data_IF_019996547324
#
_entry.id   IF_019996547324
#
_cell.length_a   1.000
_cell.length_b   1.000
_cell.length_c   1.000
_cell.angle_alpha   90.00
_cell.angle_beta   90.00
_cell.angle_gamma   90.00
#
_symmetry.space_group_name_H-M   'P 1'
#
loop_
_entity.id
_entity.type
_entity.pdbx_description
1 polymer ?
#
# COMPACT_ATOMS: atom_id res chain seq x y z
N UNK A 1 -27.60 68.00 -22.81
CA UNK A 1 -27.40 67.53 -24.03
C UNK A 1 -26.03 66.82 -24.15
N UNK A 2 -25.83 65.53 -25.11
CA UNK A 2 -25.09 64.87 -25.20
C UNK A 2 -23.45 64.88 -25.22
N UNK A 3 -22.82 64.23 -25.07
CA UNK A 3 -21.27 64.30 -25.98
C UNK A 3 -20.41 64.94 -24.65
N UNK A 4 -18.88 64.34 -24.51
CA UNK A 4 -18.33 63.53 -25.53
C UNK A 4 -17.50 62.12 -25.03
N UNK A 5 -17.27 61.12 -26.13
CA UNK A 5 -15.90 60.25 -26.03
C UNK A 5 -15.56 59.73 -24.44
N UNK A 6 -14.69 58.78 -25.02
CA UNK A 6 -13.76 57.19 -24.05
C UNK A 6 -12.58 58.46 -24.07
N UNK A 7 -11.98 58.63 -22.65
CA UNK A 7 -10.14 58.52 -22.81
C UNK A 7 -9.86 57.86 -22.06
N UNK A 8 -8.72 56.99 -22.31
CA UNK A 8 -7.78 56.05 -22.07
C UNK A 8 -7.42 56.61 -21.01
N UNK A 9 -7.47 55.81 -19.90
CA UNK A 9 -6.88 55.79 -18.12
C UNK A 9 -5.93 54.53 -17.90
N UNK A 10 -4.90 54.48 -18.20
CA UNK A 10 -3.73 53.84 -17.68
C UNK A 10 -4.09 52.43 -17.32
N UNK A 11 -2.97 51.50 -17.53
CA UNK A 11 -2.85 50.37 -16.75
C UNK A 11 -1.85 50.22 -15.58
N UNK A 12 -2.67 50.18 -14.54
CA UNK A 12 -2.59 49.79 -13.26
C UNK A 12 -1.36 48.40 -13.35
N UNK A 13 -0.67 48.34 -12.99
CA UNK A 13 -0.21 47.11 -13.00
C UNK A 13 -1.15 46.56 -11.46
N UNK A 14 -1.35 45.44 -11.64
CA UNK A 14 -2.47 44.78 -10.72
C UNK A 14 -0.97 44.50 -10.33
N UNK A 15 -1.12 44.71 -8.68
CA UNK A 15 -0.49 44.52 -7.70
C UNK A 15 -0.97 43.22 -7.02
N UNK A 16 -0.28 41.87 -6.88
CA UNK A 16 -0.43 40.83 -7.01
C UNK A 16 -1.33 40.84 -5.58
N UNK A 17 -2.91 40.10 -5.87
CA UNK A 17 -3.94 40.45 -5.26
C UNK A 17 -3.17 39.30 -4.04
N UNK A 18 -2.97 40.13 -2.35
CA UNK A 18 -2.37 39.23 -1.18
C UNK A 18 -3.22 37.94 -1.01
N UNK A 19 -2.71 36.86 -1.29
CA UNK A 19 -3.51 35.74 -0.91
C UNK A 19 -4.86 35.81 0.19
N UNK A 20 -5.80 35.43 -0.34
CA UNK A 20 -6.92 35.68 1.32
C UNK A 20 -6.65 34.32 1.71
N UNK A 21 -7.31 34.43 3.12
CA UNK A 21 -6.41 33.40 4.00
C UNK A 21 -7.25 32.27 3.96
N UNK A 22 -8.63 32.46 3.12
CA UNK A 22 -9.55 31.20 2.99
C UNK A 22 -8.11 30.39 1.60
N UNK A 23 -7.62 30.74 0.62
CA UNK A 23 -7.06 30.72 -0.30
C UNK A 23 -6.40 29.22 0.05
N UNK A 24 -5.23 29.81 0.96
CA UNK A 24 -4.18 29.29 1.55
C UNK A 24 -4.44 28.25 2.65
N UNK A 25 -5.98 28.19 3.29
CA UNK A 25 -6.33 27.07 4.09
C UNK A 25 -6.87 26.07 2.79
N UNK A 26 -7.06 26.73 1.70
CA UNK A 26 -7.58 25.48 0.66
C UNK A 26 -6.03 24.76 -0.18
N UNK A 27 -5.20 25.34 -0.15
CA UNK A 27 -3.87 24.90 -0.70
C UNK A 27 -3.11 24.28 0.13
N UNK A 28 -3.40 24.29 1.52
CA UNK A 28 -3.00 23.69 2.54
C UNK A 28 -3.75 21.94 2.58
N UNK A 29 -4.75 22.02 3.06
CA UNK A 29 -6.03 20.78 2.36
C UNK A 29 -5.90 19.97 1.13
N UNK A 30 -5.20 20.65 -0.06
CA UNK A 30 -4.76 19.95 -1.31
C UNK A 30 -3.66 19.38 -1.36
N UNK A 31 -2.09 20.18 -1.03
CA UNK A 31 -0.98 19.71 -0.34
C UNK A 31 -1.16 18.64 0.42
N UNK A 32 -2.09 18.26 1.45
CA UNK A 32 -1.98 17.28 1.97
C UNK A 32 -2.48 16.15 1.83
N UNK A 33 -3.67 16.15 1.18
CA UNK A 33 -4.00 14.84 0.23
C UNK A 33 -3.42 14.63 -1.08
N UNK A 34 -2.65 15.72 -1.80
CA UNK A 34 -1.71 15.43 -2.65
C UNK A 34 -0.43 14.10 -1.80
N UNK A 35 -0.18 14.85 -0.57
CA UNK A 35 0.99 14.44 0.02
C UNK A 35 0.64 12.63 0.33
N UNK A 36 -0.33 13.07 1.18
CA UNK A 36 -1.30 11.48 1.46
C UNK A 36 -1.30 10.74 0.09
N UNK A 37 -1.63 10.49 -1.39
CA UNK A 37 -2.10 10.03 -2.20
C UNK A 37 -0.46 9.59 -2.77
N UNK A 38 0.18 10.71 -2.89
CA UNK A 38 1.76 10.59 -3.10
C UNK A 38 2.83 9.19 -2.34
N UNK A 39 2.89 9.57 -0.91
CA UNK A 39 3.18 9.05 -0.06
C UNK A 39 2.46 7.20 -0.46
N UNK A 40 1.47 7.13 -0.52
CA UNK A 40 0.53 5.90 -0.53
C UNK A 40 1.06 5.04 -2.35
N UNK A 41 0.95 6.25 -2.69
CA UNK A 41 1.71 5.85 -4.36
C UNK A 41 3.06 4.88 -4.06
N UNK A 42 3.63 6.11 -3.76
CA UNK A 42 5.36 5.57 -3.80
C UNK A 42 5.55 3.87 -2.70
N UNK A 43 5.09 3.92 -1.33
CA UNK A 43 4.91 2.82 -0.25
C UNK A 43 4.45 1.64 -1.49
N UNK A 44 3.16 2.11 -2.38
CA UNK A 44 2.97 0.35 -3.45
C UNK A 44 4.13 0.33 -4.32
N UNK A 45 4.28 1.59 -4.82
CA UNK A 45 5.34 0.95 -5.75
C UNK A 45 6.74 0.44 -5.17
N UNK A 46 7.00 0.36 -4.00
CA UNK A 46 8.35 0.10 -3.61
C UNK A 46 8.01 -1.46 -3.27
N UNK A 47 6.92 -1.93 -2.82
CA UNK A 47 6.12 -3.08 -2.13
C UNK A 47 5.98 -3.97 -3.27
N UNK A 48 6.25 -3.17 -4.42
CA UNK A 48 5.48 -3.58 -5.82
C UNK A 48 6.27 -4.27 -6.71
N UNK A 49 7.49 -3.26 -6.30
CA UNK A 49 8.67 -4.13 -7.16
C UNK A 49 9.93 -4.48 -5.99
N UNK A 50 9.36 -5.13 -5.02
CA UNK A 50 10.17 -6.18 -3.98
C UNK A 50 9.34 -7.62 -3.87
N UNK A 51 8.30 -6.98 -4.49
CA UNK A 51 7.17 -8.31 -4.87
C UNK A 51 7.84 -9.03 -6.12
N UNK A 52 8.21 -8.29 -7.40
CA UNK A 52 8.54 -8.50 -8.42
C UNK A 52 10.04 -9.19 -8.85
N UNK A 53 11.16 -8.59 -7.50
CA UNK A 53 12.25 -9.15 -8.14
C UNK A 53 12.13 -10.32 -6.55
N UNK A 54 11.46 -10.55 -6.19
CA UNK A 54 11.43 -11.82 -5.17
C UNK A 54 10.91 -12.53 -6.29
N UNK A 55 9.48 -12.49 -7.23
CA UNK A 55 8.79 -13.43 -7.40
C UNK A 55 9.83 -13.64 -8.66
N UNK A 56 10.99 -12.89 -9.72
CA UNK A 56 11.58 -13.06 -10.91
C UNK A 56 12.76 -14.04 -10.16
N UNK A 57 13.43 -13.72 -9.01
CA UNK A 57 14.22 -14.68 -8.41
C UNK A 57 13.73 -16.42 -8.04
N UNK A 58 12.33 -16.15 -7.68
CA UNK A 58 11.66 -17.46 -7.29
C UNK A 58 11.36 -18.46 -8.41
N UNK A 59 11.19 -17.32 -9.37
CA UNK A 59 11.05 -18.33 -11.08
C UNK A 59 12.21 -18.54 -11.45
N UNK A 60 13.56 -18.21 -11.31
CA UNK A 60 14.70 -18.94 -11.83
C UNK A 60 15.14 -19.65 -11.05
N UNK A 61 14.83 -20.11 -9.28
CA UNK A 61 14.59 -21.32 -8.73
C UNK A 61 13.96 -22.43 -9.09
N UNK A 62 13.13 -22.54 -9.39
CA UNK A 62 11.59 -22.94 -9.81
C UNK A 62 12.26 -23.76 -11.71
N UNK A 63 13.07 -22.98 -11.98
CA UNK A 63 13.73 -23.04 -13.51
C UNK A 63 14.57 -24.59 -13.37
N UNK A 64 15.56 -24.76 -12.14
CA UNK A 64 16.28 -25.86 -11.46
C UNK A 64 15.30 -27.03 -11.35
N UNK A 65 14.65 -26.41 -10.22
CA UNK A 65 13.17 -27.92 -10.18
C UNK A 65 12.94 -28.35 -10.98
N UNK A 66 12.42 -27.80 -12.46
CA UNK A 66 11.76 -28.50 -13.49
C UNK A 66 12.50 -29.47 -14.16
N UNK A 67 14.11 -29.52 -13.98
CA UNK A 67 15.45 -29.99 -14.46
C UNK A 67 15.81 -31.47 -13.29
N UNK A 68 14.95 -31.57 -11.90
CA UNK A 68 15.12 -32.13 -11.47
C UNK A 68 14.60 -33.55 -11.26
N UNK A 69 15.41 -34.83 -10.81
CA UNK A 69 14.70 -36.16 -11.12
C UNK A 69 13.35 -36.21 -10.22
N UNK A 70 12.53 -36.68 -10.63
CA UNK A 70 10.89 -37.09 -9.98
C UNK A 70 11.16 -38.00 -9.38
N UNK A 71 11.43 -38.02 -7.94
CA UNK A 71 11.48 -38.82 -6.86
C UNK A 71 10.14 -40.26 -7.06
N UNK A 72 10.38 -41.38 -7.22
CA UNK A 72 9.47 -42.15 -7.26
C UNK A 72 9.60 -42.95 -6.21
N UNK A 73 8.52 -43.16 -6.00
CA UNK A 73 8.66 -43.68 -4.49
C UNK A 73 9.08 -45.40 -4.29
N UNK A 74 9.17 -46.34 -5.02
CA UNK A 74 9.33 -47.49 -5.07
C UNK A 74 10.12 -48.26 -6.21
N UNK A 75 11.00 -47.42 -7.28
CA UNK A 75 11.25 -47.56 -8.05
C UNK A 75 10.63 -48.60 -9.37
N UNK A 76 9.57 -48.50 -9.33
CA UNK A 76 8.32 -49.07 -10.25
C UNK A 76 8.72 -48.34 -11.70
N UNK A 77 9.87 -47.37 -11.76
CA UNK A 77 10.07 -46.29 -13.43
C UNK A 77 9.90 -47.49 -14.70
N UNK A 78 8.37 -47.33 -15.26
CA UNK A 78 8.15 -47.85 -16.46
C UNK A 78 8.92 -47.56 -17.28
N UNK A 79 9.53 -46.16 -17.03
CA UNK A 79 10.45 -45.62 -18.20
C UNK A 79 11.85 -45.42 -17.32
N UNK A 80 13.17 -45.80 -18.33
CA UNK A 80 14.21 -44.95 -17.58
C UNK A 80 13.97 -43.38 -17.65
N UNK A 81 14.29 -42.98 -16.64
CA UNK A 81 14.65 -41.55 -16.95
C UNK A 81 16.11 -41.08 -17.57
N UNK A 82 15.29 -39.97 -18.96
CA UNK A 82 16.66 -39.56 -19.62
C UNK A 82 17.00 -38.48 -19.01
N UNK A 83 18.65 -38.59 -18.80
CA UNK A 83 19.34 -37.21 -17.62
C UNK A 83 19.25 -36.10 -18.72
N UNK A 84 19.04 -34.48 -17.96
CA UNK A 84 18.72 -33.65 -18.62
C UNK A 84 20.77 -33.05 -19.13
N UNK A 85 20.76 -32.77 -20.07
CA UNK A 85 21.60 -32.12 -20.67
C UNK A 85 22.51 -31.54 -20.10
N UNK A 86 23.82 -32.24 -19.58
CA UNK A 86 24.56 -31.04 -18.48
C UNK A 86 25.00 -29.47 -18.96
N UNK A 87 25.03 -28.94 -20.35
CA UNK A 87 24.83 -27.93 -21.03
C UNK A 87 24.02 -26.76 -20.74
N UNK A 88 22.62 -27.61 -20.56
CA UNK A 88 21.70 -27.09 -19.95
C UNK A 88 21.19 -27.17 -18.26
N UNK A 89 21.50 -27.79 -17.65
CA UNK A 89 21.54 -27.66 -16.50
C UNK A 89 23.13 -26.77 -15.97
N UNK A 90 24.31 -26.66 -16.59
CA UNK A 90 24.94 -25.50 -16.00
C UNK A 90 24.32 -24.01 -16.45
N UNK A 91 23.53 -24.07 -18.04
CA UNK A 91 23.14 -22.69 -18.04
C UNK A 91 21.92 -22.31 -16.99
N UNK A 92 21.01 -23.04 -16.33
CA UNK A 92 20.57 -22.90 -15.79
C UNK A 92 20.59 -22.24 -14.51
N UNK A 93 21.64 -23.16 -13.85
CA UNK A 93 22.49 -22.77 -12.66
C UNK A 93 22.51 -21.54 -12.75
N UNK A 94 23.76 -20.88 -13.67
CA UNK A 94 23.79 -19.61 -13.63
C UNK A 94 23.36 -18.64 -13.90
N UNK A 95 21.91 -18.78 -14.64
CA UNK A 95 21.15 -18.00 -14.57
C UNK A 95 20.32 -17.86 -13.41
N UNK A 96 20.18 -19.03 -12.66
CA UNK A 96 19.87 -18.73 -10.98
C UNK A 96 20.41 -17.73 -9.98
N UNK A 97 22.38 -17.82 -10.60
CA UNK A 97 23.47 -17.33 -9.97
C UNK A 97 23.17 -15.84 -10.10
N UNK A 98 22.89 -15.48 -11.17
CA UNK A 98 22.62 -13.83 -11.85
C UNK A 98 21.26 -13.16 -11.82
N UNK A 99 20.51 -13.98 -11.39
CA UNK A 99 18.83 -13.40 -10.53
C UNK A 99 19.34 -12.97 -9.65
N UNK A 100 19.91 -14.36 -8.67
CA UNK A 100 20.59 -13.78 -6.98
C UNK A 100 21.33 -12.50 -7.06
N UNK A 101 22.26 -12.41 -7.84
CA UNK A 101 23.04 -11.30 -7.31
C UNK A 101 21.93 -10.40 -7.91
N UNK A 102 21.12 -10.44 -9.25
CA UNK A 102 20.37 -9.02 -9.27
C UNK A 102 19.63 -8.59 -7.94
N UNK A 103 18.74 -9.74 -7.91
CA UNK A 103 17.89 -9.55 -6.88
C UNK A 103 18.57 -9.15 -5.57
N UNK A 104 19.96 -9.10 -5.19
CA UNK A 104 20.48 -8.50 -4.09
C UNK A 104 20.84 -7.26 -4.50
N UNK A 105 21.44 -6.59 -5.35
CA UNK A 105 21.31 -5.41 -5.85
C UNK A 105 19.71 -4.49 -6.15
N UNK A 106 18.88 -5.38 -6.89
CA UNK A 106 17.68 -4.48 -7.13
C UNK A 106 17.00 -4.24 -5.64
N UNK A 107 16.89 -4.90 -4.87
CA UNK A 107 16.74 -4.68 -2.99
C UNK A 107 17.55 -4.00 -2.52
N UNK A 108 18.67 -3.35 -3.00
CA UNK A 108 19.48 -2.23 -2.52
C UNK A 108 19.22 -0.83 -3.22
N UNK A 109 18.42 -0.60 -4.35
CA UNK A 109 18.35 0.70 -5.08
C UNK A 109 17.06 0.31 -4.31
N UNK A 110 15.80 -0.89 -4.19
CA UNK A 110 14.42 -0.34 -3.34
C UNK A 110 15.26 -0.02 -1.91
N UNK A 111 15.35 -0.35 -1.41
CA UNK A 111 15.70 0.74 -0.06
C UNK A 111 16.70 1.79 0.03
N UNK A 112 17.18 2.02 -1.13
CA UNK A 112 17.80 3.26 -1.14
C UNK A 112 16.38 4.60 -1.78
N UNK A 113 15.58 3.84 -1.92
CA UNK A 113 14.18 4.32 -2.33
C UNK A 113 13.37 4.89 -1.19
N UNK A 114 13.58 4.18 -0.62
CA UNK A 114 12.64 3.86 0.80
C UNK A 114 13.22 4.83 1.99
N UNK A 115 14.48 5.21 2.30
CA UNK A 115 15.24 6.24 2.89
C UNK A 115 15.10 7.23 1.67
N UNK A 116 15.60 7.96 0.80
CA UNK A 116 15.46 8.92 0.50
C UNK A 116 14.06 9.61 -0.28
N UNK A 117 13.04 8.72 -0.41
CA UNK A 117 12.03 9.25 -0.91
C UNK A 117 10.58 9.46 0.52
N UNK A 118 10.20 7.84 0.56
CA UNK A 118 9.61 7.56 1.76
C UNK A 118 9.74 7.91 2.97
N UNK A 119 10.70 8.17 3.35
CA UNK A 119 11.06 8.71 4.83
C UNK A 119 10.88 10.17 4.61
N UNK A 120 11.18 10.94 4.08
CA UNK A 120 11.05 12.27 3.78
C UNK A 120 9.79 12.75 3.48
N UNK A 121 8.89 11.72 2.54
CA UNK A 121 7.62 12.38 2.67
C UNK A 121 6.61 12.07 4.07
N UNK A 122 7.44 10.88 4.52
CA UNK A 122 6.88 11.01 5.76
C UNK A 122 6.42 11.39 6.93
N UNK A 123 7.73 12.38 6.67
CA UNK A 123 8.29 13.79 7.68
C UNK A 123 7.46 15.14 6.85
N UNK A 124 7.76 15.10 6.32
CA UNK A 124 6.82 16.11 5.80
C UNK A 124 5.01 16.38 5.57
N UNK A 125 4.92 14.50 5.81
CA UNK A 125 3.32 14.90 5.96
C UNK A 125 2.79 14.89 8.02
N UNK A 126 3.96 14.44 8.40
CA UNK A 126 4.16 14.89 9.68
C UNK A 126 4.00 16.03 10.85
N UNK A 127 4.72 17.01 9.73
CA UNK A 127 5.05 18.83 9.72
C UNK A 127 3.93 19.09 9.50
N UNK A 128 3.08 18.93 7.94
CA UNK A 128 1.83 19.37 7.61
C UNK A 128 0.89 18.89 8.76
N UNK A 129 0.62 17.72 9.56
CA UNK A 129 -0.08 17.28 10.26
C UNK A 129 -0.37 18.42 11.56
N UNK A 130 1.06 19.08 11.60
CA UNK A 130 0.80 20.22 12.48
C UNK A 130 0.75 21.52 12.28
N UNK A 131 1.17 21.74 10.73
CA UNK A 131 0.21 23.02 10.10
C UNK A 131 -1.03 23.16 10.29
N UNK A 132 -1.45 22.05 10.16
CA UNK A 132 -3.47 21.79 10.77
C UNK A 132 -4.10 21.95 11.34
N UNK A 133 -3.21 21.47 12.60
CA UNK A 133 -3.51 21.80 14.42
C UNK A 133 -3.42 23.72 14.17
N UNK A 134 -2.31 23.94 13.66
CA UNK A 134 -2.50 25.75 14.00
C UNK A 134 -3.44 26.55 12.90
N UNK A 135 -3.94 26.23 11.58
CA UNK A 135 -5.21 26.32 11.03
C UNK A 135 -6.50 26.19 11.71
N UNK A 136 -6.76 24.69 12.51
CA UNK A 136 -7.71 24.31 12.84
C UNK A 136 -7.93 25.32 14.57
N UNK A 137 -6.85 25.78 15.27
CA UNK A 137 -6.72 26.38 16.02
C UNK A 137 -7.40 28.15 15.30
N UNK A 138 -7.08 28.79 14.33
CA UNK A 138 -7.31 30.02 13.75
C UNK A 138 -8.85 29.88 13.59
N UNK A 139 -9.37 28.53 12.81
CA UNK A 139 -10.88 28.36 13.16
C UNK A 139 -11.98 28.49 13.95
N UNK A 140 -11.21 27.82 14.97
CA UNK A 140 -11.80 28.19 16.80
C UNK A 140 -11.97 29.71 16.68
N UNK A 141 -11.24 30.60 16.58
CA UNK A 141 -10.98 31.77 17.06
C UNK A 141 -11.98 32.58 15.68
N UNK A 142 -12.07 31.92 14.54
CA UNK A 142 -13.49 32.53 14.29
C UNK A 142 -14.85 32.13 14.12
N UNK A 143 -14.51 31.09 14.49
CA UNK A 143 -16.15 30.34 15.59
C UNK A 143 -16.10 31.57 16.88
N UNK A 144 -15.19 31.69 17.38
CA UNK A 144 -15.43 32.87 19.11
C UNK A 144 -15.61 34.18 18.17
N UNK A 145 -14.88 35.06 17.33
CA UNK A 145 -15.55 36.13 16.97
C UNK A 145 -16.73 35.72 15.88
N UNK A 146 -17.61 34.94 15.18
CA UNK A 146 -18.93 34.85 14.41
C UNK A 146 -19.63 34.86 15.94
N UNK A 147 -19.65 33.72 16.92
CA UNK A 147 -20.43 33.59 18.10
C UNK A 147 -20.30 35.09 18.80
N UNK A 148 -19.54 35.98 19.02
CA UNK A 148 -19.77 37.19 19.59
C UNK A 148 -20.40 38.47 18.66
N UNK A 149 -20.25 38.07 17.71
CA UNK A 149 -21.09 39.29 16.22
C UNK A 149 -22.26 38.91 16.47
N UNK A 150 -22.64 37.50 16.30
CA UNK A 150 -24.11 37.33 16.35
C UNK A 150 -24.90 38.06 18.16
N UNK A 151 -24.23 37.81 18.88
CA UNK A 151 -24.51 38.34 19.79
C UNK A 151 -24.74 39.75 20.08
N UNK A 152 -23.98 40.62 19.88
CA UNK A 152 -23.67 41.83 19.65
C UNK A 152 -24.76 42.09 18.24
N UNK A 153 -24.74 42.03 17.34
CA UNK A 153 -26.31 41.87 16.60
C UNK A 153 -27.36 41.42 17.00
N UNK A 154 -27.40 40.55 17.85
CA UNK A 154 -29.08 40.83 18.47
C UNK A 154 -29.14 41.25 19.22
N UNK A 155 -28.23 41.67 20.19
CA UNK A 155 -28.63 42.78 21.55
C UNK A 155 -28.87 44.92 20.84
N UNK A 156 -28.06 44.38 19.66
CA UNK A 156 -28.42 45.88 18.70
C UNK A 156 -29.49 45.90 18.33
N UNK A 157 -30.13 44.81 17.78
CA UNK A 157 -31.47 44.56 17.15
C UNK A 157 -32.88 44.75 17.79
N UNK A 158 -32.32 44.95 19.67
CA UNK A 158 -33.68 45.12 20.63
C UNK A 158 -33.69 46.74 20.69
N UNK A 159 -35.57 47.18 20.21
CA UNK A 159 -35.80 47.77 20.12
C UNK A 159 -36.23 48.66 21.37
N UNK A 160 -36.02 48.47 22.47
CA UNK A 160 -35.86 49.31 24.03
C UNK A 160 -34.42 48.52 24.60
N UNK A 161 -34.07 48.98 25.04
CA UNK A 161 -33.07 48.72 26.19
C UNK A 161 -33.36 49.36 27.61
N UNK A 162 -33.22 49.03 28.85
CA UNK A 162 -33.07 49.42 29.91
C UNK A 162 -31.20 49.44 29.96
N UNK A 163 -30.91 50.73 31.33
CA UNK A 163 -29.67 50.70 31.61
C UNK A 163 -28.43 49.12 31.81
N UNK A 164 -29.62 48.06 32.54
CA UNK A 164 -28.90 47.16 32.91
C UNK A 164 -28.62 46.03 31.45
N UNK A 165 -29.84 46.33 30.19
CA UNK A 165 -29.13 45.63 28.36
C UNK A 165 -28.06 46.59 28.59
N UNK A 166 -28.09 48.20 28.06
CA UNK A 166 -26.73 48.96 28.07
C UNK A 166 -25.41 48.87 28.16
N UNK A 167 -25.40 47.91 29.66
CA UNK A 167 -24.78 47.29 30.36
C UNK A 167 -23.90 45.98 29.62
N UNK A 168 -24.86 45.01 29.45
CA UNK A 168 -24.42 43.66 28.46
C UNK A 168 -24.29 44.35 27.49
N UNK A 169 -24.76 45.24 26.93
CA UNK A 169 -24.25 45.17 25.37
C UNK A 169 -22.79 45.62 24.88
N UNK A 170 -22.46 46.59 26.46
CA UNK A 170 -21.21 46.98 26.32
C UNK A 170 -20.19 46.24 26.56
N UNK A 171 -20.70 44.97 27.45
CA UNK A 171 -20.30 43.68 27.76
C UNK A 171 -19.56 43.15 26.25
N UNK A 172 -20.35 42.70 25.77
CA UNK A 172 -20.41 41.88 24.46
C UNK A 172 -19.97 42.35 23.80
N UNK A 173 -19.92 43.99 23.38
CA UNK A 173 -19.04 44.71 22.10
C UNK A 173 -17.44 44.61 22.75
N UNK A 174 -17.11 44.46 23.99
CA UNK A 174 -15.77 44.75 24.37
C UNK A 174 -14.98 43.00 24.47
N UNK A 175 -16.34 42.03 24.61
CA UNK A 175 -15.83 40.83 24.21
C UNK A 175 -15.80 40.52 22.63
N UNK A 176 -16.60 41.51 21.60
CA UNK A 176 -16.09 41.36 20.24
C UNK A 176 -14.82 41.89 19.60
N UNK A 177 -14.18 42.68 20.27
CA UNK A 177 -13.65 43.59 20.09
C UNK A 177 -12.22 42.65 20.41
N UNK A 178 -12.06 42.30 21.73
CA UNK A 178 -10.84 41.11 22.03
C UNK A 178 -11.07 40.04 21.20
N UNK A 179 -11.94 39.39 20.57
CA UNK A 179 -12.22 38.28 19.40
C UNK A 179 -11.85 38.64 18.45
N UNK A 180 -11.68 39.64 17.88
CA UNK A 180 -11.49 40.28 16.80
C UNK A 180 -10.09 40.76 16.27
N UNK A 181 -9.59 40.93 17.47
CA UNK A 181 -8.25 41.14 17.27
C UNK A 181 -7.73 40.19 17.45
N UNK A 182 -7.85 39.06 18.43
CA UNK A 182 -7.41 37.44 18.48
C UNK A 182 -7.59 36.74 17.06
N UNK A 183 -8.79 37.14 16.03
CA UNK A 183 -8.89 36.19 15.14
C UNK A 183 -8.18 37.00 14.28
N UNK A 184 -7.93 38.35 14.17
CA UNK A 184 -6.63 39.18 13.17
C UNK A 184 -5.52 39.10 12.73
N UNK A 185 -4.62 38.89 13.97
CA UNK A 185 -3.53 38.33 14.44
C UNK A 185 -3.33 36.60 14.11
N UNK A 186 -4.60 35.93 14.25
CA UNK A 186 -4.59 34.72 13.78
C UNK A 186 -3.96 34.31 12.38
N UNK A 187 -5.42 35.49 11.76
CA UNK A 187 -5.26 35.27 10.18
C UNK A 187 -3.79 35.64 9.53
N UNK A 188 -3.11 37.03 10.25
CA UNK A 188 -2.36 37.48 9.68
C UNK A 188 -0.72 36.40 9.97
N UNK A 189 -1.13 35.96 10.89
CA UNK A 189 0.05 35.33 11.25
C UNK A 189 -0.03 33.72 10.11
N UNK A 190 -1.01 33.43 9.60
CA UNK A 190 -1.84 32.47 8.87
C UNK A 190 -1.02 32.45 7.53
N UNK A 191 -1.64 34.01 7.10
CA UNK A 191 -0.77 34.84 5.92
C UNK A 191 0.77 35.17 5.52
N UNK A 192 1.36 35.22 6.92
CA UNK A 192 2.94 35.48 7.08
C UNK A 192 4.11 34.30 6.74
N UNK A 193 3.54 33.32 7.66
CA UNK A 193 4.63 31.49 7.29
C UNK A 193 4.09 30.73 6.30
N UNK A 194 2.59 30.34 6.13
CA UNK A 194 2.20 29.61 5.53
C UNK A 194 2.20 29.08 4.20
N UNK A 195 2.35 30.67 3.28
CA UNK A 195 2.68 30.63 1.91
C UNK A 195 4.15 29.90 1.87
N UNK A 196 5.10 30.68 2.29
CA UNK A 196 6.50 30.86 2.08
C UNK A 196 6.83 28.84 2.82
N UNK A 197 6.24 28.27 3.72
CA UNK A 197 6.58 27.18 3.58
C UNK A 197 5.56 25.91 2.76
N UNK A 198 4.63 26.49 1.94
CA UNK A 198 3.69 25.50 1.13
C UNK A 198 5.16 25.80 -0.24
N UNK A 199 5.14 26.81 -0.52
CA UNK A 199 6.62 26.83 -1.71
C UNK A 199 7.94 25.94 -1.47
N UNK A 200 7.58 25.64 0.17
CA UNK A 200 9.01 24.76 0.28
C UNK A 200 8.36 23.28 0.37
N UNK A 201 7.65 23.24 0.63
CA UNK A 201 7.27 21.46 0.55
C UNK A 201 6.83 21.38 -1.05
N UNK A 202 6.14 22.51 -1.94
CA UNK A 202 6.11 22.20 -3.25
C UNK A 202 7.77 22.00 -3.86
N UNK A 203 8.89 23.00 -3.40
CA UNK A 203 10.33 22.20 -3.97
C UNK A 203 10.66 20.90 -3.33
N UNK A 204 10.32 20.87 -2.41
CA UNK A 204 10.75 19.46 -1.59
C UNK A 204 10.11 18.20 -1.99
N UNK A 205 8.71 18.04 -2.42
CA UNK A 205 7.93 17.06 -3.90
C UNK A 205 8.95 17.38 -4.81
N UNK A 206 8.88 18.32 -6.15
CA UNK A 206 9.93 18.34 -6.55
C UNK A 206 10.78 17.63 -6.80
N UNK A 207 11.90 17.60 -5.95
CA UNK A 207 13.39 17.16 -5.71
C UNK A 207 12.98 15.32 -5.41
N UNK A 208 11.91 14.83 -4.60
CA UNK A 208 11.64 13.84 -4.19
C UNK A 208 10.87 12.99 -5.41
N UNK A 209 10.48 13.56 -6.30
CA UNK A 209 10.02 12.95 -7.49
C UNK A 209 10.90 12.70 -8.48
N UNK A 210 11.88 13.57 -8.37
CA UNK A 210 13.09 13.23 -9.49
C UNK A 210 13.52 12.28 -8.52
N UNK A 211 14.28 11.98 -7.90
CA UNK A 211 15.13 10.69 -6.72
C UNK A 211 14.00 9.91 -7.22
N UNK A 212 12.68 9.70 -7.36
CA UNK A 212 12.01 8.61 -7.40
C UNK A 212 12.46 8.06 -8.61
N UNK A 213 12.50 8.89 -9.89
CA UNK A 213 12.54 8.69 -11.19
C UNK A 213 13.89 8.26 -11.35
N UNK A 214 14.62 8.48 -10.58
CA UNK A 214 16.52 8.42 -10.97
C UNK A 214 16.42 6.62 -10.17
N UNK A 215 15.58 6.62 -9.00
CA UNK A 215 15.57 5.07 -8.59
C UNK A 215 14.96 3.60 -9.51
N UNK A 216 13.53 4.44 -10.55
CA UNK A 216 13.30 3.63 -11.70
C UNK A 216 13.98 3.48 -12.39
N UNK A 217 14.91 4.68 -12.61
CA UNK A 217 15.54 4.37 -14.17
C UNK A 217 17.26 3.09 -13.60
N UNK A 218 17.47 3.56 -12.71
CA UNK A 218 18.40 2.36 -11.53
C UNK A 218 18.21 1.34 -11.75
N UNK A 219 17.14 1.04 -11.37
CA UNK A 219 16.38 -0.49 -11.19
C UNK A 219 16.36 -1.12 -13.20
N UNK A 220 15.88 -0.17 -13.50
CA UNK A 220 15.39 -0.60 -15.31
C UNK A 220 16.83 -0.91 -16.10
N UNK A 221 17.68 0.30 -15.18
CA UNK A 221 19.16 -0.06 -16.12
C UNK A 221 19.75 -1.42 -15.57
N UNK A 222 20.32 -1.26 -14.52
CA UNK A 222 20.72 -3.09 -13.75
C UNK A 222 19.68 -4.10 -13.78
N UNK A 223 18.95 -4.07 -14.24
CA UNK A 223 18.09 -5.50 -14.70
C UNK A 223 18.04 -5.40 -15.95
N UNK A 224 18.03 -4.52 -17.18
CA UNK A 224 18.90 -4.58 -18.63
C UNK A 224 20.20 -4.61 -18.71
N UNK A 225 21.02 -4.61 -18.00
CA UNK A 225 22.69 -4.61 -18.12
C UNK A 225 22.70 -5.84 -17.75
N UNK A 226 22.44 -6.74 -17.08
CA UNK A 226 22.62 -8.05 -16.41
C UNK A 226 22.07 -9.48 -17.06
N UNK A 227 20.60 -9.19 -17.40
CA UNK A 227 20.21 -10.30 -18.21
C UNK A 227 20.25 -9.65 -19.47
N UNK A 228 21.22 -8.56 -20.32
CA UNK A 228 21.80 -8.94 -21.84
C UNK A 228 22.80 -9.48 -21.64
N UNK A 229 24.09 -8.64 -20.30
CA UNK A 229 25.04 -9.95 -20.32
C UNK A 229 25.00 -11.16 -20.64
N UNK A 230 24.20 -11.81 -19.68
CA UNK A 230 23.82 -13.00 -19.83
C UNK A 230 23.28 -13.77 -21.45
N UNK A 231 22.32 -13.02 -21.52
CA UNK A 231 22.05 -13.45 -22.97
C UNK A 231 22.96 -13.36 -24.31
N UNK A 232 23.96 -12.60 -23.95
CA UNK A 232 25.37 -12.49 -24.98
C UNK A 232 26.11 -13.49 -24.45
N UNK A 233 26.32 -14.02 -23.19
CA UNK A 233 27.09 -14.70 -23.04
C UNK A 233 26.97 -16.39 -23.15
N UNK A 234 25.58 -16.51 -23.25
CA UNK A 234 25.31 -17.81 -23.15
C UNK A 234 24.80 -17.64 -24.93
N UNK A 235 24.92 -16.94 -25.69
CA UNK A 235 24.57 -17.10 -27.11
C UNK A 235 22.99 -17.09 -27.36
N UNK A 236 22.16 -16.43 -26.83
CA UNK A 236 20.72 -15.79 -26.79
C UNK A 236 20.80 -14.69 -26.77
N UNK A 237 21.31 -14.52 -28.59
CA UNK A 237 21.12 -12.88 -29.12
C UNK A 237 19.59 -12.74 -29.29
N UNK A 238 19.40 -11.14 -28.98
CA UNK A 238 17.74 -10.23 -29.41
C UNK A 238 17.97 -10.69 -30.61
N UNK A 239 17.68 -11.57 -31.37
CA UNK A 239 17.34 -11.51 -32.73
C UNK A 239 16.07 -11.68 -32.88
N UNK A 240 14.58 -11.06 -33.85
CA UNK A 240 13.78 -11.21 -33.92
C UNK A 240 13.10 -12.82 -34.05
N UNK A 241 14.23 -13.36 -34.58
CA UNK A 241 13.82 -14.88 -34.44
C UNK A 241 13.30 -15.97 -33.17
N UNK A 242 14.04 -15.77 -32.04
CA UNK A 242 13.57 -16.33 -30.75
C UNK A 242 12.10 -16.45 -30.84
N UNK A 243 11.21 -15.92 -31.02
CA UNK A 243 10.17 -15.87 -31.17
C UNK A 243 9.72 -17.19 -31.94
N UNK A 244 10.12 -17.34 -33.48
CA UNK A 244 10.20 -18.72 -34.41
C UNK A 244 11.09 -19.70 -33.71
N UNK A 245 11.95 -19.54 -33.49
CA UNK A 245 12.71 -20.78 -32.94
C UNK A 245 11.74 -21.85 -31.29
N UNK A 246 10.91 -20.61 -31.22
CA UNK A 246 10.57 -20.98 -29.80
C UNK A 246 8.65 -21.82 -31.00
N UNK A 247 8.15 -21.21 -31.24
CA UNK A 247 7.55 -21.66 -31.86
C UNK A 247 7.46 -23.09 -32.86
N UNK A 248 8.80 -22.85 -33.53
CA UNK A 248 9.53 -24.63 -34.23
C UNK A 248 9.71 -25.37 -33.16
N UNK A 249 10.11 -24.92 -31.82
CA UNK A 249 10.38 -26.05 -31.14
C UNK A 249 8.89 -26.20 -30.11
N UNK A 250 7.82 -25.36 -30.24
CA UNK A 250 7.04 -25.44 -29.19
C UNK A 250 6.07 -26.52 -29.79
N UNK A 251 5.75 -25.85 -30.87
CA UNK A 251 4.18 -26.53 -31.49
C UNK A 251 3.97 -27.90 -31.81
N UNK A 252 5.69 -28.87 -32.06
CA UNK A 252 5.17 -30.32 -32.30
C UNK A 252 4.89 -30.61 -31.23
N UNK A 253 5.49 -29.91 -29.55
CA UNK A 253 5.15 -30.97 -28.59
C UNK A 253 3.63 -30.44 -28.44
N UNK A 254 3.27 -29.43 -28.43
CA UNK A 254 1.76 -28.85 -28.18
C UNK A 254 0.76 -29.63 -28.78
N UNK A 255 1.55 -29.99 -30.33
CA UNK A 255 -0.04 -31.14 -30.83
C UNK A 255 0.68 -32.48 -30.45
N UNK A 256 1.66 -33.25 -30.41
CA UNK A 256 1.71 -34.35 -29.72
C UNK A 256 0.49 -34.62 -28.23
N UNK A 257 1.01 -33.04 -27.63
CA UNK A 257 0.22 -33.20 -26.04
C UNK A 257 -1.08 -33.34 -26.31
N UNK A 258 -1.51 -32.07 -27.23
CA UNK A 258 -2.82 -32.14 -27.66
C UNK A 258 -3.87 -33.63 -28.12
N UNK A 259 -3.18 -34.14 -28.90
CA UNK A 259 -3.52 -35.29 -29.50
C UNK A 259 -3.18 -36.66 -28.62
N UNK A 260 -2.20 -36.97 -28.02
CA UNK A 260 -2.37 -38.14 -27.06
C UNK A 260 -2.66 -37.81 -26.00
N UNK A 261 -2.91 -37.02 -25.25
CA UNK A 261 -2.96 -37.13 -23.76
C UNK A 261 -4.84 -36.78 -23.81
N UNK A 262 -5.32 -37.98 -23.78
CA UNK A 262 -6.85 -37.86 -24.30
C UNK A 262 -7.84 -36.83 -23.05
N UNK A 263 -6.98 -36.66 -22.03
CA UNK A 263 -7.77 -36.07 -20.73
C UNK A 263 -7.75 -34.24 -21.49
N UNK A 264 -6.60 -34.52 -22.12
CA UNK A 264 -6.45 -32.98 -22.99
C UNK A 264 -7.42 -32.81 -23.73
N UNK A 265 -7.59 -33.29 -25.20
CA UNK A 265 -7.72 -33.89 -25.93
C UNK A 265 -9.82 -33.34 -25.89
N UNK A 266 -10.31 -33.76 -25.40
CA UNK A 266 -11.54 -34.17 -24.74
C UNK A 266 -11.70 -33.47 -23.24
N UNK A 267 -10.78 -32.71 -22.86
CA UNK A 267 -11.16 -31.83 -21.66
C UNK A 267 -11.60 -30.68 -22.10
N UNK A 268 -12.09 -29.32 -20.79
CA UNK A 268 -13.46 -28.58 -20.56
C UNK A 268 -12.16 -27.84 -21.10
N UNK A 269 -10.89 -27.85 -20.71
CA UNK A 269 -9.62 -26.63 -20.75
C UNK A 269 -8.96 -26.43 -22.55
N UNK A 270 -9.33 -27.21 -23.00
CA UNK A 270 -8.71 -27.05 -24.47
C UNK A 270 -9.63 -26.21 -25.36
N UNK A 271 -10.75 -26.21 -24.79
CA UNK A 271 -12.29 -24.89 -25.17
C UNK A 271 -11.99 -23.76 -24.63
N UNK A 272 -11.30 -23.98 -23.97
CA UNK A 272 -11.16 -22.09 -23.18
C UNK A 272 -10.15 -21.53 -23.91
N UNK A 273 -10.41 -19.75 -24.42
CA UNK A 273 -9.53 -19.13 -24.72
C UNK A 273 -8.22 -18.76 -23.65
N UNK A 274 -6.73 -19.50 -24.11
CA UNK A 274 -5.87 -18.70 -23.50
C UNK A 274 -5.32 -17.34 -22.85
N UNK A 275 -6.42 -16.46 -23.46
CA UNK A 275 -5.67 -15.30 -22.78
C UNK A 275 -6.79 -15.03 -22.04
N UNK A 276 -6.78 -15.21 -20.86
CA UNK A 276 -8.12 -14.96 -19.63
C UNK A 276 -7.11 -14.42 -18.67
N UNK A 277 -7.21 -13.30 -18.43
CA UNK A 277 -6.31 -12.53 -17.22
C UNK A 277 -6.94 -13.64 -15.93
N UNK A 278 -6.17 -13.26 -15.18
CA UNK A 278 -5.88 -14.14 -13.65
C UNK A 278 -6.53 -14.09 -12.91
N UNK A 279 -8.05 -14.75 -13.09
CA UNK A 279 -9.23 -14.18 -12.43
C UNK A 279 -8.93 -15.77 -11.29
N UNK A 280 -8.91 -14.99 -10.49
CA UNK A 280 -7.76 -15.90 -8.86
C UNK A 280 -8.93 -17.06 -8.64
N UNK A 281 -8.90 -18.39 -9.07
CA UNK A 281 -9.23 -19.34 -8.49
C UNK A 281 -8.58 -20.64 -9.10
N UNK A 282 -7.10 -20.95 -8.65
CA UNK A 282 -6.77 -22.55 -8.99
C UNK A 282 -7.50 -23.23 -9.40
N UNK A 283 -8.03 -24.60 -10.58
CA UNK A 283 -8.73 -25.25 -10.83
C UNK A 283 -7.98 -26.57 -10.52
N UNK A 284 -6.81 -26.92 -10.00
CA UNK A 284 -5.80 -27.78 -9.09
C UNK A 284 -5.66 -28.07 -7.90
N UNK A 285 -6.05 -29.38 -6.94
CA UNK A 285 -6.25 -29.52 -5.50
C UNK A 285 -5.18 -29.46 -5.45
N UNK A 286 -4.27 -28.51 -4.94
CA UNK A 286 -3.10 -28.30 -4.82
C UNK A 286 -3.18 -29.09 -2.80
N UNK A 287 -2.49 -30.61 -2.48
CA UNK A 287 -2.32 -31.36 -1.32
C UNK A 287 -1.86 -30.46 -0.34
N UNK A 288 -2.98 -30.61 0.43
CA UNK A 288 -2.78 -29.03 1.79
C UNK A 288 -1.68 -29.38 2.89
N UNK A 289 -0.88 -29.68 2.35
CA UNK A 289 0.42 -30.36 3.42
C UNK A 289 1.65 -29.63 3.63
N UNK A 290 2.05 -28.53 2.69
CA UNK A 290 3.01 -27.78 2.87
C UNK A 290 3.25 -26.91 4.28
N UNK A 291 3.17 -27.37 5.21
CA UNK A 291 3.30 -26.86 6.72
C UNK A 291 4.55 -26.91 7.19
N UNK A 292 5.70 -25.10 7.08
CA UNK A 292 6.40 -25.74 7.91
C UNK A 292 7.40 -27.10 8.28
N UNK A 293 8.28 -27.91 8.00
CA UNK A 293 8.56 -28.61 8.90
C UNK A 293 9.83 -28.04 9.48
N UNK A 294 10.15 -28.03 10.97
CA UNK A 294 11.38 -27.79 11.82
C UNK A 294 12.44 -28.96 11.53
N UNK A 295 13.54 -28.44 11.97
CA UNK A 295 14.75 -29.16 11.42
C UNK A 295 14.86 -31.01 11.88
N UNK A 296 15.06 -31.86 11.51
CA UNK A 296 14.60 -33.27 11.96
C UNK A 296 15.24 -33.28 13.01
N UNK A 297 15.25 -34.53 13.73
CA UNK A 297 15.97 -35.11 15.40
C UNK A 297 17.23 -35.41 14.63
N UNK A 298 18.28 -35.94 16.34
CA UNK A 298 19.13 -36.78 15.58
C UNK A 298 18.98 -38.46 15.72
N UNK A 299 19.48 -39.31 14.54
CA UNK A 299 19.13 -40.61 14.55
C UNK A 299 19.54 -41.36 15.74
N UNK A 300 17.97 -42.13 16.17
CA UNK A 300 18.20 -42.84 17.59
C UNK A 300 19.33 -44.22 17.65
N UNK A 301 20.13 -45.02 18.44
CA UNK A 301 20.84 -45.58 18.43
C UNK A 301 20.21 -47.04 18.81
N UNK A 302 20.47 -48.22 18.39
CA UNK A 302 19.59 -49.57 18.63
C UNK A 302 19.52 -49.54 19.49
N UNK A 303 18.44 -50.95 19.86
CA UNK A 303 18.23 -51.25 21.85
C UNK A 303 19.43 -52.30 22.11
N UNK A 304 19.42 -51.75 23.34
CA UNK A 304 19.62 -52.92 24.33
C UNK A 304 19.33 -53.42 25.24
N UNK A 305 20.19 -54.73 25.04
CA UNK A 305 19.94 -55.68 25.75
C UNK A 305 19.94 -55.79 27.78
N UNK A 306 19.12 -56.20 28.55
CA UNK A 306 19.21 -56.67 29.87
C UNK A 306 20.78 -56.86 30.41
N UNK A 307 20.49 -57.01 31.38
CA UNK A 307 21.03 -57.70 33.09
C UNK A 307 21.64 -56.84 33.66
N UNK A 308 20.61 -57.00 34.45
CA UNK A 308 21.31 -57.33 36.67
C UNK A 308 22.11 -56.00 37.39
N UNK A 309 21.23 -55.84 38.29
CA UNK A 309 22.09 -55.24 39.37
C UNK A 309 22.96 -56.22 40.61
N UNK A 310 23.81 -55.70 41.28
CA UNK A 310 24.26 -55.68 42.48
C UNK A 310 24.50 -54.43 43.50
N UNK A 311 24.23 -54.29 44.33
CA UNK A 311 24.77 -52.61 45.10
C UNK A 311 26.37 -53.64 45.95
N UNK A 312 27.18 -52.22 46.00
CA UNK A 312 28.52 -52.27 46.76
C UNK A 312 28.78 -51.06 47.32
N UNK A 313 29.19 -51.16 48.65
CA UNK A 313 29.71 -50.09 49.55
C UNK A 313 30.87 -49.94 49.93
N UNK A 314 30.81 -48.35 50.05
CA UNK A 314 32.43 -47.89 50.16
C UNK A 314 33.61 -47.89 50.38
N UNK A 315 34.35 -46.99 51.00
CA UNK A 315 35.90 -47.05 51.25
C UNK A 315 37.22 -47.73 50.43
N UNK A 316 38.17 -46.93 50.40
CA UNK A 316 38.74 -45.88 51.09
C UNK A 316 40.49 -45.86 50.82
N UNK A 317 41.46 -45.04 51.37
CA UNK A 317 42.75 -44.97 51.08
C UNK A 317 43.63 -44.66 49.95
N UNK A 318 44.62 -44.45 49.90
CA UNK A 318 45.92 -43.52 49.96
C UNK A 318 46.89 -43.29 49.14
N UNK A 319 47.41 -42.11 49.98
CA UNK A 319 48.75 -41.82 48.63
C UNK A 319 48.98 -40.16 48.72
N UNK A 320 49.94 -39.59 49.53
CA UNK A 320 50.95 -38.75 49.85
C UNK A 320 51.66 -38.84 49.29
N UNK A 321 51.77 -37.39 48.62
CA UNK A 321 53.61 -36.93 49.40
C UNK A 321 53.16 -35.25 49.00
N UNK A 322 54.41 -34.81 49.89
CA UNK A 322 54.87 -33.17 50.04
C UNK A 322 55.53 -32.02 49.01
N UNK A 323 56.03 -31.55 48.75
CA UNK A 323 56.04 -30.23 50.13
C UNK A 323 56.75 -28.55 49.37
N UNK A 324 55.88 -27.85 50.17
CA UNK A 324 56.92 -26.43 50.26
C UNK A 324 56.82 -25.17 49.01
N UNK A 325 56.62 -24.18 49.36
CA UNK A 325 56.97 -22.93 50.32
C UNK A 325 56.90 -21.76 49.72
N UNK A 326 56.30 -20.59 50.01
CA UNK A 326 55.08 -20.78 51.37
C UNK A 326 54.81 -19.14 51.99
N UNK A 327 54.01 -18.36 52.50
CA UNK A 327 53.58 -17.05 52.95
C UNK A 327 53.82 -15.84 52.43
N UNK A 328 53.01 -14.74 52.58
CA UNK A 328 52.50 -14.23 53.31
C UNK A 328 51.28 -13.22 52.73
N UNK A 329 49.92 -12.70 54.02
CA UNK A 329 49.25 -12.30 53.87
C UNK A 329 49.20 -10.85 55.07
N UNK A 330 48.80 -10.12 55.37
CA UNK A 330 47.07 -9.75 55.30
C UNK A 330 46.37 -8.15 55.20
N UNK A 331 45.02 -8.43 55.04
CA UNK A 331 44.36 -7.01 55.83
C UNK A 331 44.31 -5.39 55.00
N UNK A 332 43.59 -4.47 54.87
CA UNK A 332 41.97 -4.45 55.53
C UNK A 332 41.35 -3.40 54.67
N UNK A 333 40.48 -2.64 55.08
CA UNK A 333 39.08 -2.29 56.16
C UNK A 333 37.85 -1.82 55.79
N UNK A 334 36.91 -2.35 56.40
CA UNK A 334 35.81 -1.20 56.64
C UNK A 334 35.27 0.23 55.44
N UNK A 335 33.90 0.09 55.24
CA UNK A 335 32.24 0.10 56.10
C UNK A 335 31.77 0.22 55.25
N UNK A 336 29.96 -0.36 55.82
CA UNK A 336 29.02 -0.26 56.70
C UNK A 336 28.76 0.88 57.06
N UNK A 337 27.22 0.65 57.04
CA UNK A 337 26.22 2.07 57.49
C UNK A 337 24.92 0.93 57.52
N UNK A 338 24.47 0.84 58.48
CA UNK A 338 22.64 0.87 59.42
C UNK A 338 21.70 1.40 59.46
N UNK A 339 20.46 0.77 58.90
CA UNK A 339 19.29 1.09 59.92
C UNK A 339 17.94 0.68 58.78
N UNK A 340 17.27 0.22 59.12
CA UNK A 340 16.31 -0.36 60.04
C UNK A 340 15.07 0.18 60.42
N UNK A 341 13.81 0.13 60.00
CA UNK A 341 12.77 -0.82 60.81
C UNK A 341 11.69 -0.66 60.28
N UNK A 342 10.42 -2.19 59.76
CA UNK A 342 9.80 -2.47 60.50
C UNK A 342 8.14 -1.61 60.43
N UNK A 343 7.00 -2.66 60.40
CA UNK A 343 6.44 -3.70 61.07
C UNK A 343 4.72 -3.40 60.70
N UNK A 344 4.18 -4.18 59.92
CA UNK A 344 2.93 -4.94 60.12
C UNK A 344 2.32 -5.42 59.13
N UNK A 345 2.20 -6.59 58.48
CA UNK A 345 0.58 -7.90 59.44
C UNK A 345 -0.35 -7.49 59.22
N UNK A 346 -1.06 -8.50 58.56
CA UNK A 346 -2.57 -8.64 57.77
C UNK A 346 -3.54 -9.43 58.27
N UNK A 347 -4.84 -10.01 58.13
CA UNK A 347 -5.05 -10.19 56.44
C UNK A 347 -6.68 -10.01 56.91
N UNK A 348 -7.47 -10.80 55.99
CA UNK A 348 -8.94 -10.59 55.12
C UNK A 348 -10.00 -11.65 55.68
N UNK A 349 -10.89 -11.97 54.72
CA UNK A 349 -12.23 -11.56 53.75
C UNK A 349 -13.50 -12.02 55.00
N UNK A 350 -14.87 -11.85 53.94
CA UNK A 350 -15.26 -13.05 53.63
C UNK A 350 -16.56 -12.91 52.24
N UNK A 351 -16.02 -13.98 51.48
CA UNK A 351 -17.34 -14.20 50.51
C UNK A 351 -18.31 -15.63 51.38
N UNK A 352 -19.62 -16.22 51.18
CA UNK A 352 -19.59 -17.03 49.75
C UNK A 352 -21.32 -17.26 49.51
N UNK A 353 -20.97 -17.54 48.14
CA UNK A 353 -22.39 -18.15 47.74
C UNK A 353 -22.36 -18.52 46.48
N UNK A 354 -22.67 -20.24 46.22
CA UNK A 354 -21.71 -20.55 44.84
C UNK A 354 -23.31 -21.69 44.30
N UNK A 355 -23.51 -22.03 43.08
CA UNK A 355 -24.18 -22.83 42.47
C UNK A 355 -25.07 -23.21 41.30
N UNK A 356 -25.17 -23.25 40.52
CA UNK A 356 -24.54 -24.07 39.14
C UNK A 356 -24.78 -24.09 37.99
N UNK A 357 -24.24 -24.08 36.60
CA UNK A 357 -24.38 -24.45 35.36
C UNK A 357 -24.43 -26.03 35.52
N UNK A 358 -24.99 -26.65 34.14
CA UNK A 358 -24.63 -26.83 32.97
C UNK A 358 -26.44 -26.61 32.51
N UNK A 359 -26.56 -27.72 30.97
CA UNK A 359 -24.80 -27.48 30.04
C UNK A 359 -25.82 -27.10 28.23
N UNK A 360 -24.52 -26.97 27.65
CA UNK A 360 -24.02 -27.04 26.13
C UNK A 360 -25.03 -26.88 24.54
N UNK A 361 -24.57 -26.79 23.68
CA UNK A 361 -24.61 -26.98 22.10
C UNK A 361 -25.35 -25.72 21.68
N UNK A 362 -24.75 -25.38 20.19
CA UNK A 362 -23.65 -25.66 19.43
C UNK A 362 -23.61 -24.81 18.46
N UNK A 363 -22.22 -24.44 17.84
CA UNK A 363 -21.62 -24.57 16.54
C UNK A 363 -22.33 -22.70 16.18
N UNK A 364 -21.20 -22.08 16.27
CA UNK A 364 -20.49 -21.34 15.19
C UNK A 364 -20.02 -21.42 13.87
N UNK A 365 -20.35 -21.24 12.87
CA UNK A 365 -19.22 -19.97 11.84
C UNK A 365 -19.61 -19.49 11.10
N UNK A 366 -18.55 -18.87 10.50
CA UNK A 366 -18.17 -17.48 9.80
C UNK A 366 -18.42 -18.36 8.27
N UNK A 367 -19.06 -17.00 7.78
CA UNK A 367 -18.40 -17.26 6.04
C UNK A 367 -19.09 -15.84 5.58
N UNK A 368 -18.78 -14.52 5.20
CA UNK A 368 -18.01 -14.42 4.17
C UNK A 368 -18.73 -14.05 2.68
N UNK A 369 -18.86 -12.98 2.21
CA UNK A 369 -19.55 -12.49 1.00
C UNK A 369 -18.92 -12.62 0.01
N UNK A 370 -18.66 -13.29 -1.13
CA UNK A 370 -18.15 -13.16 -2.76
C UNK A 370 -19.31 -13.78 -4.21
N UNK A 371 -20.31 -12.65 -4.21
CA UNK A 371 -20.59 -12.14 -5.90
C UNK A 371 -21.16 -13.53 -6.29
N UNK A 372 -21.87 -12.78 -7.46
CA UNK A 372 -22.24 -12.96 -9.20
C UNK A 372 -22.33 -14.35 -9.02
N UNK A 373 -23.00 -15.32 -10.52
CA UNK A 373 -24.37 -14.55 -10.70
C UNK A 373 -25.12 -15.70 -11.56
N UNK A 374 -25.53 -16.20 -12.42
CA UNK A 374 -25.45 -17.13 -13.89
C UNK A 374 -27.49 -17.65 -13.32
N UNK A 375 -28.59 -17.77 -14.26
CA UNK A 375 -28.63 -17.48 -15.70
C UNK A 375 -29.92 -16.86 -16.54
N UNK A 376 -29.63 -16.13 -17.43
CA UNK A 376 -30.77 -16.74 -18.71
C UNK A 376 -32.26 -16.03 -18.60
N UNK A 377 -32.43 -14.99 -19.58
CA UNK A 377 -33.36 -15.02 -20.47
C UNK A 377 -35.05 -14.82 -19.96
N UNK A 378 -35.78 -13.88 -20.28
CA UNK A 378 -36.78 -13.68 -20.88
C UNK A 378 -37.58 -12.49 -21.33
N UNK A 379 -37.96 -12.27 -22.20
CA UNK A 379 -38.59 -10.88 -22.81
C UNK A 379 -38.44 -9.25 -22.55
N UNK A 380 -38.48 -8.76 -23.76
CA UNK A 380 -38.86 -7.27 -23.51
C UNK A 380 -40.25 -6.87 -22.97
N UNK A 381 -40.34 -5.87 -21.79
CA UNK A 381 -41.49 -4.80 -22.24
C UNK A 381 -40.90 -3.38 -22.81
N UNK A 382 -41.30 -2.71 -23.78
CA UNK A 382 -40.84 -1.68 -23.81
C UNK A 382 -41.75 -0.30 -22.82
N UNK A 383 -40.97 1.12 -23.18
CA UNK A 383 -40.81 2.02 -22.60
C UNK A 383 -41.79 2.63 -21.58
N UNK A 384 -41.63 3.57 -20.17
CA UNK A 384 -41.98 4.36 -19.73
C UNK A 384 -40.70 5.44 -20.06
N UNK A 385 -40.92 6.33 -21.04
CA UNK A 385 -40.61 7.68 -21.63
C UNK A 385 -40.75 8.83 -20.20
N UNK A 386 -39.97 9.39 -19.59
CA UNK A 386 -39.69 10.88 -18.72
C UNK A 386 -38.47 10.41 -17.92
N UNK A 387 -37.25 11.18 -18.66
CA UNK A 387 -36.82 12.15 -18.87
C UNK A 387 -35.95 12.74 -17.65
N UNK A 388 -34.67 12.58 -17.08
CA UNK A 388 -33.98 12.73 -16.80
C UNK A 388 -32.82 11.89 -17.68
N UNK A 389 -32.56 13.25 -18.92
CA UNK A 389 -31.70 13.04 -19.83
C UNK A 389 -30.21 14.12 -19.51
N UNK A 390 -29.15 13.20 -18.50
CA UNK A 390 -28.10 13.67 -17.80
C UNK A 390 -27.37 14.29 -19.34
N UNK A 391 -26.41 15.32 -19.34
CA UNK A 391 -25.32 16.13 -20.50
C UNK A 391 -24.30 16.12 -20.02
N UNK A 392 -23.30 16.06 -20.77
CA UNK A 392 -21.92 16.26 -19.96
C UNK A 392 -21.30 17.27 -20.60
N UNK A 393 -20.38 18.11 -20.72
CA UNK A 393 -19.32 18.83 -21.98
C UNK A 393 -17.88 18.29 -21.78
N UNK A 394 -17.52 17.62 -22.66
CA UNK A 394 -16.39 17.52 -23.04
C UNK A 394 -15.04 18.86 -22.21
N UNK A 395 -14.34 18.21 -21.55
CA UNK A 395 -13.29 18.95 -21.31
C UNK A 395 -11.91 18.83 -22.03
N UNK A 396 -11.72 17.23 -22.86
CA UNK A 396 -10.77 16.97 -23.65
C UNK A 396 -10.88 16.08 -25.28
N UNK A 397 -10.39 16.41 -25.98
CA UNK A 397 -10.50 15.95 -27.12
C UNK A 397 -10.40 13.97 -26.73
N UNK A 398 -11.58 13.12 -26.56
CA UNK A 398 -10.79 11.60 -26.83
C UNK A 398 -11.33 10.73 -28.17
N UNK A 399 -9.95 10.33 -28.62
CA UNK A 399 -10.38 9.52 -29.99
C UNK A 399 -10.54 7.92 -29.27
N UNK A 400 -11.31 6.98 -29.69
CA UNK A 400 -11.75 5.41 -29.29
C UNK A 400 -10.68 4.86 -29.71
N UNK A 401 -10.14 3.74 -28.85
CA UNK A 401 -9.32 2.99 -29.30
C UNK A 401 -9.59 1.81 -29.93
N UNK A 402 -10.69 1.31 -28.81
CA UNK A 402 -11.67 0.27 -29.02
C UNK A 402 -13.08 -0.23 -29.75
N UNK A 403 -13.51 -0.99 -30.65
CA UNK A 403 -14.63 -1.21 -31.42
C UNK A 403 -15.67 -0.95 -29.83
N UNK A 404 -16.22 0.13 -29.79
CA UNK A 404 -17.34 0.49 -28.88
C UNK A 404 -17.10 1.93 -28.12
N UNK A 405 -15.74 2.60 -28.69
CA UNK A 405 -15.73 3.99 -27.85
C UNK A 405 -16.63 4.61 -28.42
N UNK A 406 -16.87 6.03 -28.03
CA UNK A 406 -17.40 6.85 -28.37
C UNK A 406 -16.19 7.92 -28.67
N UNK A 407 -16.04 8.53 -29.63
CA UNK A 407 -15.10 9.61 -29.77
C UNK A 407 -15.88 10.62 -29.83
N UNK A 408 -15.17 12.06 -29.66
CA UNK A 408 -15.32 13.14 -29.16
C UNK A 408 -14.51 14.44 -29.12
N UNK A 409 -14.69 15.83 -29.40
CA UNK A 409 -13.93 17.05 -29.17
C UNK A 409 -14.38 17.18 -27.93
N UNK A 410 -12.98 18.40 -27.50
CA UNK A 410 -13.25 19.41 -26.64
C UNK A 410 -14.35 20.42 -26.76
N UNK A 411 -15.45 20.57 -25.73
CA UNK A 411 -16.67 21.47 -25.83
C UNK A 411 -17.41 20.29 -26.19
N UNK A 412 -17.57 19.48 -26.84
CA UNK A 412 -19.10 18.57 -27.22
C UNK A 412 -19.70 18.48 -26.25
N UNK A 413 -21.24 18.39 -26.41
CA UNK A 413 -21.76 17.72 -25.47
C UNK A 413 -22.50 15.93 -25.51
N UNK A 414 -21.96 15.70 -24.63
CA UNK A 414 -22.81 14.00 -24.97
C UNK A 414 -23.72 14.19 -23.97
N UNK A 415 -25.02 13.08 -24.35
CA UNK A 415 -25.76 12.65 -24.08
C UNK A 415 -25.66 11.14 -23.07
N UNK A 416 -25.80 11.51 -21.90
CA UNK A 416 -25.45 10.05 -20.93
C UNK A 416 -26.18 9.17 -20.69
N UNK A 417 -26.19 7.64 -21.45
CA UNK A 417 -27.18 6.92 -21.26
C UNK A 417 -27.19 5.91 -20.10
N UNK A 418 -25.85 5.73 -19.67
CA UNK A 418 -25.28 4.83 -18.57
C UNK A 418 -24.27 5.30 -17.72
N UNK A 419 -24.63 5.40 -16.69
CA UNK A 419 -23.16 6.16 -15.93
C UNK A 419 -23.57 5.67 -14.58
N UNK A 420 -22.09 5.17 -13.41
CA UNK A 420 -21.53 5.33 -12.30
C UNK A 420 -22.18 6.45 -11.57
N UNK A 421 -21.16 6.49 -10.55
CA UNK A 421 -21.27 7.46 -9.20
C UNK A 421 -19.68 7.82 -9.41
N UNK A 422 -19.05 6.82 -9.88
CA UNK A 422 -17.60 7.62 -10.15
C UNK A 422 -17.23 8.46 -11.25
N UNK A 423 -16.43 9.46 -10.75
CA UNK A 423 -15.68 9.94 -12.18
C UNK A 423 -14.59 9.67 -13.06
N UNK A 424 -14.05 8.57 -12.09
CA UNK A 424 -13.08 7.78 -12.71
C UNK A 424 -13.57 6.15 -13.22
N UNK A 425 -14.59 5.88 -13.75
CA UNK A 425 -15.58 4.84 -14.37
C UNK A 425 -15.54 5.26 -15.73
N UNK A 426 -15.73 4.35 -16.82
CA UNK A 426 -16.18 4.86 -17.99
C UNK A 426 -17.64 4.79 -18.10
N UNK A 427 -18.52 5.66 -18.75
CA UNK A 427 -19.64 5.83 -18.58
C UNK A 427 -20.08 5.38 -20.28
N UNK A 428 -21.70 5.02 -20.68
CA UNK A 428 -21.88 5.14 -21.74
C UNK A 428 -22.62 6.60 -22.28
N UNK A 429 -22.72 7.37 -23.80
CA UNK A 429 -23.06 8.50 -24.25
C UNK A 429 -23.52 7.90 -25.61
N UNK A 430 -23.94 8.82 -25.57
CA UNK A 430 -24.72 9.26 -27.29
C UNK A 430 -24.07 10.66 -28.12
N UNK A 431 -23.86 10.63 -28.73
CA UNK A 431 -22.88 12.10 -29.68
C UNK A 431 -23.43 12.25 -30.65
N UNK A 432 -24.04 12.69 -31.72
CA UNK A 432 -24.37 12.91 -33.19
C UNK A 432 -24.79 11.48 -33.80
N UNK A 433 -25.44 10.65 -32.39
CA UNK A 433 -26.24 9.90 -33.08
C UNK A 433 -25.67 8.42 -33.36
N UNK A 434 -23.96 8.73 -32.74
CA UNK A 434 -23.36 7.42 -32.04
C UNK A 434 -23.03 7.18 -30.98
N UNK A 435 -23.21 5.57 -30.64
CA UNK A 435 -23.16 5.35 -28.96
C UNK A 435 -21.87 4.79 -29.09
N UNK A 436 -21.36 4.88 -27.74
CA UNK A 436 -20.23 4.30 -27.08
C UNK A 436 -19.98 4.16 -25.84
N UNK A 437 -18.60 3.82 -25.04
CA UNK A 437 -18.40 4.23 -23.77
C UNK A 437 -17.22 4.98 -24.17
N UNK A 438 -17.13 5.73 -23.20
CA UNK A 438 -16.32 6.90 -22.90
C UNK A 438 -15.84 7.08 -21.58
N UNK A 439 -14.53 7.74 -20.92
CA UNK A 439 -14.18 8.17 -19.84
C UNK A 439 -14.48 9.15 -19.29
N UNK A 440 -15.37 9.24 -17.77
CA UNK A 440 -16.00 10.29 -17.33
C UNK A 440 -15.31 11.29 -16.68
N UNK A 441 -14.25 11.30 -16.92
CA UNK A 441 -13.43 12.46 -15.72
C UNK A 441 -12.49 12.88 -17.32
N UNK A 442 -13.07 12.79 -18.49
CA UNK A 442 -12.81 13.97 -19.52
C UNK A 442 -13.74 14.50 -20.08
N UNK A 443 -15.01 14.63 -18.97
CA UNK A 443 -16.02 15.28 -19.19
C UNK A 443 -16.61 15.99 -17.60
N UNK A 444 -17.41 17.13 -17.63
CA UNK A 444 -17.84 17.70 -16.55
C UNK A 444 -19.28 17.72 -16.87
N UNK A 445 -20.48 17.64 -15.43
CA UNK A 445 -21.54 17.13 -15.86
C UNK A 445 -22.31 18.98 -15.52
N UNK A 446 -22.96 19.42 -16.20
CA UNK A 446 -23.27 20.81 -16.02
C UNK A 446 -24.54 21.19 -15.10
#
# INVERSE_FOLDING_TARGET
MNTVHRSVGRLRKRTEDKPTVGAVVQQCLLTEDFLQKLLANTKAWRDGWSDIITFQYGLSEGYVTLYEPIPMPDGSARRVPVATSRDVMERTEAFVKIMQELKADLLEEVKLVEKTVVDPLTDIKKFMESVNKALKKRDNKKLDYERYYKEVEHLKKKRTRNDRENAVLAKAEANLEAATTIYQNEDERVLEWVPALLDKVEEAISLLLQTLMEGQVQILGRSYTLLVQYAQETGYEQSNMLVEQWEEAFEPIKRQVEENFVMIKQGKAVRMPMNQPAASKSILPLPSNFKKGGPPPPPSQPPSSHTGKPSGRASSTSGDTATERGTVAPRASTSDFSFRSARDESPPPPLPGNKPPPPSESIRPQKSFSNLSVYEGSTKPQPKHLDDSVYVTALYTFQGQAAGDLSFKEGDKIKVTRKTDSVDDWWEGELDGRKGEFPANYTMQQ
#
